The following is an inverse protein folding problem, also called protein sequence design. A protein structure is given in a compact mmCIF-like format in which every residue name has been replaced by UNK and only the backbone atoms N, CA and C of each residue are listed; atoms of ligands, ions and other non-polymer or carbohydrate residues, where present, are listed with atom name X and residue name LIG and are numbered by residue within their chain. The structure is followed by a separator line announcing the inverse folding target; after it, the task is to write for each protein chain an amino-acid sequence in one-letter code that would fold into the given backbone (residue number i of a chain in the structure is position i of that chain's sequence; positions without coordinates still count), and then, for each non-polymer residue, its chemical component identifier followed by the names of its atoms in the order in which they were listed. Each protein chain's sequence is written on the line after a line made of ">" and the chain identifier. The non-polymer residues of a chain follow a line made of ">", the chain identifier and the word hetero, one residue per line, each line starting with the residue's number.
data_IF_288184710181
#
_entry.id   IF_288184710181
#
_cell.length_a   1.000
_cell.length_b   1.000
_cell.length_c   1.000
_cell.angle_alpha   90.00
_cell.angle_beta   90.00
_cell.angle_gamma   90.00
#
_symmetry.space_group_name_H-M   'P 1'
#
loop_
_entity.id
_entity.type
_entity.pdbx_description
1 polymer ?
#
# COMPACT_ATOMS: atom_id res chain seq x y z
N UNK A 1 16.29 5.92 9.31
CA UNK A 1 15.63 4.76 8.99
C UNK A 1 14.85 5.29 7.35
N UNK A 2 14.78 5.01 6.66
CA UNK A 2 14.46 5.35 5.54
C UNK A 2 13.09 5.37 5.24
N UNK A 3 12.19 5.90 4.38
CA UNK A 3 10.79 5.73 4.22
C UNK A 3 10.28 4.42 3.78
N UNK A 4 11.15 4.02 2.53
CA UNK A 4 11.35 2.84 2.19
C UNK A 4 11.28 1.71 2.38
N UNK A 5 12.17 2.03 3.85
CA UNK A 5 12.62 0.77 4.40
C UNK A 5 11.58 0.25 5.65
N UNK A 6 11.10 1.21 6.11
CA UNK A 6 9.53 1.23 7.28
C UNK A 6 8.18 0.72 6.03
N UNK A 7 8.54 0.95 4.78
CA UNK A 7 7.13 0.30 4.09
C UNK A 7 7.12 -0.60 3.81
N UNK A 8 8.27 -1.27 3.37
CA UNK A 8 9.08 -2.76 3.02
C UNK A 8 8.93 -3.57 4.64
N UNK A 9 9.17 -3.10 5.35
CA UNK A 9 8.63 -3.69 6.78
C UNK A 9 7.39 -4.03 6.86
N UNK A 10 6.39 -2.95 6.48
CA UNK A 10 4.89 -3.42 6.73
C UNK A 10 4.27 -4.28 5.72
N UNK A 11 4.71 -3.95 4.43
CA UNK A 11 4.28 -4.01 3.18
C UNK A 11 4.87 -5.48 2.41
N UNK A 12 6.01 -5.73 2.92
CA UNK A 12 6.98 -6.71 2.65
C UNK A 12 6.31 -8.33 3.06
N UNK A 13 6.12 -9.57 2.18
CA UNK A 13 5.62 -10.41 2.04
C UNK A 13 6.45 -11.45 3.19
N UNK A 14 7.88 -11.34 3.34
CA UNK A 14 8.28 -12.05 4.16
C UNK A 14 9.02 -10.85 5.58
N UNK A 15 7.81 -10.19 5.69
CA UNK A 15 8.08 -9.12 7.11
C UNK A 15 8.00 -9.99 7.67
N UNK A 16 8.58 -9.98 8.82
CA UNK A 16 7.77 -10.20 10.61
C UNK A 16 6.98 -9.31 10.69
N UNK A 17 5.66 -10.06 11.22
CA UNK A 17 4.58 -9.20 11.75
C UNK A 17 5.03 -8.63 13.20
N UNK A 18 4.50 -7.18 13.52
CA UNK A 18 4.53 -6.55 14.54
C UNK A 18 4.26 -7.85 15.83
N UNK A 19 4.73 -7.48 17.00
CA UNK A 19 4.51 -8.61 18.16
C UNK A 19 3.43 -8.34 18.67
N UNK A 20 3.40 -6.86 18.81
CA UNK A 20 2.33 -6.19 20.25
C UNK A 20 1.49 -4.98 18.92
N UNK A 21 0.62 -4.65 19.54
CA UNK A 21 -0.07 -3.79 19.64
C UNK A 21 0.91 -2.00 19.60
N UNK A 22 1.91 -2.03 20.47
CA UNK A 22 2.60 -1.03 20.85
C UNK A 22 3.39 -0.58 19.38
N UNK A 23 4.01 -1.80 18.83
CA UNK A 23 4.76 -1.58 17.88
C UNK A 23 4.25 -1.13 16.70
N UNK A 24 3.10 -1.41 16.42
CA UNK A 24 2.25 -1.02 15.39
C UNK A 24 1.83 0.01 15.62
N UNK A 25 1.75 0.95 17.02
CA UNK A 25 1.41 2.50 16.89
C UNK A 25 2.51 2.94 16.47
N UNK A 26 4.18 2.76 16.95
CA UNK A 26 5.09 3.01 16.75
C UNK A 26 5.47 3.45 15.10
N UNK A 27 4.75 2.23 14.78
CA UNK A 27 4.93 2.12 13.10
C UNK A 27 4.47 3.13 12.86
N UNK A 28 2.70 3.36 13.16
CA UNK A 28 2.56 4.45 12.30
C UNK A 28 2.73 5.66 12.80
N UNK A 29 3.68 5.71 14.06
CA UNK A 29 4.09 7.23 14.53
C UNK A 29 4.83 7.40 12.96
N UNK A 30 5.62 6.62 13.09
CA UNK A 30 6.99 6.72 11.85
C UNK A 30 6.31 7.23 10.68
N UNK A 31 5.49 6.30 10.53
CA UNK A 31 4.80 6.45 8.88
C UNK A 31 4.01 7.84 8.38
N UNK A 32 3.92 8.26 9.87
CA UNK A 32 2.82 9.45 9.96
C UNK A 32 4.26 10.57 9.55
N UNK A 33 5.07 10.32 10.16
CA UNK A 33 6.53 11.49 10.42
C UNK A 33 6.78 11.49 8.67
N UNK A 34 6.61 10.42 8.26
CA UNK A 34 7.25 10.31 7.01
C UNK A 34 6.29 10.72 5.64
N UNK A 35 4.87 10.82 5.84
CA UNK A 35 4.01 10.91 4.99
C UNK A 35 4.16 12.89 5.43
N UNK A 36 4.40 13.28 6.37
CA UNK A 36 4.85 14.57 6.84
C UNK A 36 5.92 15.31 5.67
N UNK A 37 6.82 14.45 6.23
CA UNK A 37 8.20 14.93 5.31
C UNK A 37 7.92 14.85 3.71
N UNK A 38 7.34 13.80 3.14
CA UNK A 38 7.21 13.52 1.84
C UNK A 38 5.87 15.18 1.23
N UNK A 39 5.08 15.32 2.23
CA UNK A 39 3.95 16.28 2.37
C UNK A 39 4.85 17.42 1.61
N UNK A 40 6.00 17.82 2.38
CA UNK A 40 6.46 18.95 2.28
C UNK A 40 7.36 19.24 1.06
N UNK A 41 7.98 18.35 0.29
CA UNK A 41 8.37 18.12 -0.86
C UNK A 41 7.16 17.79 -2.09
N UNK A 42 6.27 18.26 -2.06
CA UNK A 42 5.42 17.56 -2.97
C UNK A 42 3.82 18.72 -2.54
N UNK A 43 3.86 19.13 -3.96
CA UNK A 43 2.73 20.29 -4.83
C UNK A 43 1.58 19.60 -3.78
N UNK A 44 0.56 21.04 -3.04
CA UNK A 44 -0.64 20.90 -2.55
C UNK A 44 -1.40 20.38 -3.72
N UNK A 45 -2.57 19.64 -2.90
CA UNK A 45 -3.85 18.98 -3.87
C UNK A 45 -3.45 17.61 -4.12
N UNK A 46 -2.72 17.42 -4.20
CA UNK A 46 -2.26 16.33 -5.06
C UNK A 46 -3.39 14.82 -4.76
N UNK A 47 -3.95 14.05 -5.15
CA UNK A 47 -4.46 12.80 -4.36
C UNK A 47 -3.87 12.30 -3.53
N UNK A 48 -2.75 11.77 -3.76
CA UNK A 48 -1.80 10.59 -3.03
C UNK A 48 -1.70 11.29 -1.38
N UNK A 49 -1.29 12.39 -1.24
CA UNK A 49 -0.97 13.34 -0.24
C UNK A 49 -2.18 13.30 0.38
N UNK A 50 -3.34 13.81 -0.18
CA UNK A 50 -4.45 14.15 0.62
C UNK A 50 -5.34 12.68 1.32
N UNK A 51 -4.94 11.79 0.43
CA UNK A 51 -5.07 10.43 1.17
C UNK A 51 -4.55 9.60 1.94
N UNK A 52 -3.28 10.18 1.86
CA UNK A 52 -2.00 9.66 3.11
C UNK A 52 -2.17 10.91 4.11
N UNK A 53 -2.46 12.19 4.36
CA UNK A 53 -2.55 12.75 5.52
C UNK A 53 -4.08 12.66 5.56
N UNK A 54 -5.04 12.16 5.36
CA UNK A 54 -6.63 12.14 5.96
C UNK A 54 -6.07 10.67 6.50
N UNK A 55 -5.45 9.58 6.51
CA UNK A 55 -4.82 8.74 6.99
C UNK A 55 -4.40 8.71 8.44
N UNK A 56 -3.55 10.16 7.69
CA UNK A 56 -2.74 10.35 9.41
C UNK A 56 -3.74 11.45 10.42
N UNK A 57 -4.80 11.88 10.28
CA UNK A 57 -5.80 12.42 10.62
C UNK A 57 -6.23 11.62 11.87
N UNK A 58 -6.79 10.46 11.21
CA UNK A 58 -7.41 9.41 11.97
C UNK A 58 -6.81 8.59 13.47
N UNK A 59 -8.03 8.48 14.36
CA UNK A 59 -7.10 7.66 15.66
C UNK A 59 -6.70 6.30 15.00
N UNK A 60 -5.98 5.54 15.59
CA UNK A 60 -5.61 4.49 15.53
C UNK A 60 -6.71 3.29 15.86
N UNK A 61 -7.50 2.30 15.15
CA UNK A 61 -7.76 1.98 15.63
C UNK A 61 -7.92 1.18 17.13
N UNK A 62 -8.53 0.73 17.84
CA UNK A 62 -8.08 -0.29 18.90
C UNK A 62 -8.32 -1.49 18.71
N UNK A 63 -7.44 -2.32 19.83
CA UNK A 63 -7.11 -3.47 19.20
C UNK A 63 -6.20 -4.15 17.80
N UNK A 64 -5.26 -5.49 18.23
CA UNK A 64 -4.17 -5.69 17.46
C UNK A 64 -4.17 -5.61 16.05
N UNK A 65 -5.75 -6.53 15.95
CA UNK A 65 -5.90 -6.61 13.92
C UNK A 65 -6.53 -5.36 13.84
N UNK A 66 -7.30 -4.88 13.98
CA UNK A 66 -8.15 -3.41 13.26
C UNK A 66 -6.69 -2.19 13.35
N UNK A 67 -5.69 -2.43 14.06
CA UNK A 67 -4.45 -1.31 14.29
C UNK A 67 -3.70 -1.59 12.96
N UNK A 68 -3.40 -3.01 12.62
CA UNK A 68 -2.50 -3.77 11.71
C UNK A 68 -2.92 -3.09 10.50
N UNK A 69 -4.76 -3.65 10.21
CA UNK A 69 -5.04 -3.21 9.05
C UNK A 69 -4.87 -1.52 8.96
N UNK A 70 -4.79 -0.87 9.65
CA UNK A 70 -4.59 0.57 9.78
C UNK A 70 -3.26 0.93 9.14
N UNK A 71 -2.31 0.31 9.72
CA UNK A 71 -1.06 0.38 9.29
C UNK A 71 -0.63 -0.09 7.82
N UNK A 72 -1.49 -0.72 7.62
CA UNK A 72 -1.00 -1.68 6.36
C UNK A 72 -1.46 -0.32 5.34
N UNK A 73 -2.98 -0.15 5.57
CA UNK A 73 -3.54 1.14 4.39
C UNK A 73 -2.34 2.36 4.65
N UNK A 74 -1.84 2.76 5.68
CA UNK A 74 -1.12 3.91 5.94
C UNK A 74 0.35 3.70 5.08
N UNK A 75 0.73 2.70 4.72
CA UNK A 75 2.13 1.93 4.08
C UNK A 75 1.39 2.40 2.73
N UNK A 76 0.55 1.78 2.71
CA UNK A 76 0.06 1.47 1.09
C UNK A 76 -0.01 3.36 0.54
N UNK A 77 -0.73 4.00 1.40
CA UNK A 77 -0.59 5.31 0.99
C UNK A 77 0.49 6.00 1.10
N UNK A 78 1.21 5.66 1.97
CA UNK A 78 3.16 6.58 1.83
C UNK A 78 3.10 5.70 0.71
N UNK A 79 3.56 4.54 0.53
CA UNK A 79 3.90 4.44 -0.71
C UNK A 79 3.50 4.75 -2.40
N UNK A 80 2.25 5.08 -2.57
CA UNK A 80 1.54 5.85 -3.10
C UNK A 80 1.96 7.12 -3.59
N UNK A 81 2.26 7.85 -2.40
CA UNK A 81 3.03 9.11 -2.43
C UNK A 81 4.43 9.32 -2.68
N UNK A 82 5.08 8.29 -2.53
CA UNK A 82 6.56 8.20 -2.80
C UNK A 82 6.33 7.83 -4.09
N UNK A 83 5.85 7.03 -4.65
CA UNK A 83 5.69 6.52 -6.20
C UNK A 83 5.28 7.89 -7.09
N UNK A 84 4.54 9.39 -6.43
CA UNK A 84 4.42 10.21 -6.78
C UNK A 84 5.29 11.29 -7.06
N UNK A 85 6.38 11.10 -6.00
CA UNK A 85 7.48 12.14 -5.32
C UNK A 85 8.35 11.74 -6.46
N UNK A 86 8.83 10.52 -6.59
CA UNK A 86 9.70 10.03 -7.80
C UNK A 86 9.33 10.43 -9.05
N UNK A 87 8.47 10.29 -9.62
CA UNK A 87 7.87 10.83 -10.79
C UNK A 87 7.85 12.35 -11.10
N UNK A 88 7.44 12.68 -10.38
CA UNK A 88 7.61 14.67 -10.07
C UNK A 88 8.84 15.65 -10.23
N UNK A 89 9.41 14.95 -10.01
CA UNK A 89 10.94 15.55 -9.28
C UNK A 89 11.81 16.43 -10.20
N UNK A 90 12.18 17.15 -10.48
CA UNK A 90 13.16 17.76 -11.45
C UNK A 90 14.69 16.92 -11.06
N UNK A 91 14.47 16.27 -12.42
CA UNK A 91 15.74 15.22 -11.81
C UNK A 91 17.29 16.23 -12.13
N UNK A 92 18.49 15.58 -12.34
CA UNK A 92 18.85 13.85 -11.90
C UNK A 92 19.48 13.59 -10.54
N UNK A 93 19.49 12.60 -9.93
CA UNK A 93 20.42 12.24 -9.60
C UNK A 93 20.19 10.31 -9.71
N UNK A 94 20.59 9.73 -10.45
CA UNK A 94 21.57 8.39 -10.85
C UNK A 94 21.23 7.65 -9.35
N UNK A 95 20.35 6.57 -9.22
CA UNK A 95 20.33 5.35 -8.34
C UNK A 95 19.63 4.64 -9.19
N UNK A 96 21.03 3.88 -10.31
CA UNK A 96 20.90 2.84 -11.47
C UNK A 96 20.59 1.52 -9.95
N UNK A 97 19.39 1.66 -9.68
CA UNK A 97 19.09 0.35 -9.07
C UNK A 97 17.77 -0.40 -8.91
N UNK A 98 16.71 -1.18 -9.57
CA UNK A 98 15.62 -1.29 -8.86
C UNK A 98 14.08 -0.81 -9.58
N UNK A 99 14.14 -1.16 -11.04
CA UNK A 99 13.17 -1.02 -12.17
C UNK A 99 12.32 -2.33 -11.47
N UNK A 100 11.79 -2.37 -10.19
CA UNK A 100 11.06 -3.69 -10.21
C UNK A 100 9.81 -3.60 -9.23
N UNK A 101 8.86 -2.56 -8.89
CA UNK A 101 8.29 -2.13 -8.20
C UNK A 101 6.67 -1.57 -9.06
N UNK A 102 6.22 -2.81 -9.89
CA UNK A 102 4.95 -3.43 -10.07
C UNK A 102 4.76 -4.60 -9.44
N UNK A 103 3.99 -4.31 -7.83
CA UNK A 103 3.20 -5.04 -7.39
C UNK A 103 1.86 -5.35 -8.30
N UNK A 104 1.86 -6.67 -9.14
CA UNK A 104 0.31 -6.90 -9.55
C UNK A 104 -0.38 -6.42 -8.60
N UNK A 105 -1.44 -5.45 -8.34
CA UNK A 105 -2.25 -5.26 -7.43
C UNK A 105 -3.75 -6.29 -7.24
N UNK A 106 -3.39 -6.99 -6.14
CA UNK A 106 -4.82 -8.20 -5.62
C UNK A 106 -5.84 -8.16 -6.66
N UNK A 107 -6.89 -6.97 -6.90
CA UNK A 107 -7.58 -6.69 -7.98
C UNK A 107 -7.43 -7.51 -9.15
N UNK A 108 -6.09 -7.91 -9.98
CA UNK A 108 -6.26 -8.49 -11.06
C UNK A 108 -6.20 -10.44 -10.68
N UNK A 109 -5.39 -10.75 -9.61
CA UNK A 109 -5.90 -11.89 -9.17
C UNK A 109 -7.30 -12.23 -9.27
N UNK A 110 -8.23 -11.05 -8.16
CA UNK A 110 -9.80 -11.37 -8.04
C UNK A 110 -10.19 -11.23 -9.27
N UNK A 111 -10.07 -10.43 -10.43
CA UNK A 111 -10.51 -10.33 -11.87
C UNK A 111 -10.32 -11.36 -12.39
N UNK A 112 -9.23 -12.24 -12.52
CA UNK A 112 -8.92 -13.60 -12.70
C UNK A 112 -9.58 -14.72 -12.56
N UNK A 113 -9.67 -14.99 -10.83
CA UNK A 113 -10.92 -15.70 -10.42
C UNK A 113 -12.44 -15.61 -11.02
N UNK A 114 -12.44 -14.28 -11.13
CA UNK A 114 -14.03 -13.78 -11.43
C UNK A 114 -14.22 -14.55 -12.90
N UNK A 115 -13.47 -14.36 -13.63
CA UNK A 115 -13.64 -14.46 -15.09
C UNK A 115 -13.63 -16.08 -15.20
N UNK A 116 -12.83 -16.55 -14.47
CA UNK A 116 -12.88 -18.10 -14.42
C UNK A 116 -13.55 -18.69 -14.12
N UNK A 117 -14.57 -18.51 -12.69
CA UNK A 117 -15.55 -18.78 -12.05
C UNK A 117 -16.78 -18.58 -13.46
N UNK A 118 -17.23 -17.64 -14.25
CA UNK A 118 -18.14 -17.22 -15.07
C UNK A 118 -17.35 -17.95 -16.60
N UNK A 119 -16.86 -18.69 -16.91
CA UNK A 119 -16.70 -19.26 -17.99
C UNK A 119 -16.95 -21.17 -17.45
N UNK A 120 -16.34 -21.21 -16.48
CA UNK A 120 -16.80 -22.49 -15.89
C UNK A 120 -18.53 -22.65 -15.45
N UNK A 121 -18.97 -21.65 -15.09
CA UNK A 121 -20.43 -21.42 -15.13
C UNK A 121 -21.41 -21.58 -16.52
N UNK A 122 -20.75 -21.10 -17.55
CA UNK A 122 -21.66 -21.29 -18.97
C UNK A 122 -21.07 -22.13 -20.04
N UNK A 123 -20.16 -22.66 -19.40
CA UNK A 123 -19.48 -24.36 -19.89
C UNK A 123 -20.51 -24.96 -19.40
N UNK A 124 -20.43 -25.57 -17.73
CA UNK A 124 -21.68 -26.01 -17.54
C UNK A 124 -22.77 -25.67 -17.71
N UNK A 125 -23.92 -24.99 -18.25
CA UNK A 125 -25.00 -24.45 -18.61
C UNK A 125 -24.86 -24.61 -20.15
N UNK A 126 -24.09 -24.75 -21.03
CA UNK A 126 -23.96 -25.21 -22.00
C UNK A 126 -23.77 -26.44 -22.53
N UNK A 127 -23.57 -27.45 -21.83
CA UNK A 127 -23.93 -28.77 -21.70
C UNK A 127 -24.90 -29.28 -21.30
N UNK A 128 -25.81 -29.96 -22.80
CA UNK A 128 -27.42 -30.67 -22.57
C UNK A 128 -26.90 -31.76 -21.86
N UNK A 129 -28.12 -31.63 -20.35
CA UNK A 129 -28.18 -32.76 -19.62
C UNK A 129 -28.64 -33.87 -20.52
N UNK A 130 -28.14 -34.81 -21.49
CA UNK A 130 -28.98 -36.18 -21.64
C UNK A 130 -28.69 -37.23 -20.55
#
# INVERSE_FOLDING_TARGET
>A
MATLETVTLVLGEDSPLPDSAADVEDLVRLLRGHVAQLGAQTAPGIPALLRAQRLCSDSVPEGYMPSRVYLVRLAEATQELMAHVERGGPGPISVQGGRRWRKPTVNVLRGAVFALALACLVFAASVPRT
#
